data_IF_918186460416
#
_entry.id   IF_918186460416
#
_cell.length_a   1.000
_cell.length_b   1.000
_cell.length_c   1.000
_cell.angle_alpha   90.00
_cell.angle_beta   90.00
_cell.angle_gamma   90.00
#
_symmetry.space_group_name_H-M   'P 1'
#
loop_
_entity.id
_entity.type
_entity.pdbx_description
1 polymer ?
#
# COMPACT_ATOMS: atom_id res chain seq x y z
N UNK A 1 -3.66 44.72 -37.96
CA UNK A 1 -3.77 43.40 -37.46
C UNK A 1 -2.79 42.69 -36.87
N UNK A 2 -2.31 43.46 -35.51
CA UNK A 2 -0.51 42.95 -35.05
C UNK A 2 0.09 41.96 -35.19
N UNK A 3 0.83 41.65 -36.47
CA UNK A 3 1.85 40.44 -37.06
C UNK A 3 2.07 40.27 -35.35
N UNK A 4 2.41 41.22 -34.47
CA UNK A 4 3.58 41.39 -33.56
C UNK A 4 2.64 40.42 -32.47
N UNK A 5 1.76 40.63 -31.98
CA UNK A 5 0.61 40.16 -31.26
C UNK A 5 0.63 38.71 -31.68
N UNK A 6 1.06 37.81 -32.54
CA UNK A 6 0.28 36.59 -32.98
C UNK A 6 1.68 36.08 -32.99
N UNK A 7 2.87 36.50 -33.22
CA UNK A 7 4.22 36.22 -32.48
C UNK A 7 4.78 35.37 -31.41
N UNK A 8 4.28 36.42 -30.83
CA UNK A 8 4.05 36.92 -29.11
C UNK A 8 3.04 35.85 -28.23
N UNK A 9 2.43 35.14 -28.96
CA UNK A 9 1.65 34.64 -28.55
C UNK A 9 1.97 32.94 -28.81
N UNK A 10 2.31 32.87 -29.55
CA UNK A 10 3.20 31.64 -30.52
C UNK A 10 4.59 30.88 -29.86
N UNK A 11 4.82 32.74 -29.68
CA UNK A 11 5.93 31.78 -28.48
C UNK A 11 5.91 31.19 -27.16
N UNK A 12 4.86 32.31 -26.53
CA UNK A 12 4.92 31.52 -25.26
C UNK A 12 4.06 30.16 -25.32
N UNK A 13 3.16 30.15 -26.31
CA UNK A 13 2.74 28.39 -26.45
C UNK A 13 3.56 27.47 -26.79
N UNK A 14 4.62 27.72 -27.67
CA UNK A 14 5.78 26.98 -27.28
C UNK A 14 6.58 26.78 -26.64
N UNK A 15 6.70 27.59 -25.27
CA UNK A 15 7.72 27.35 -24.00
C UNK A 15 6.74 26.47 -23.25
N UNK A 16 4.96 26.58 -23.70
CA UNK A 16 4.38 25.44 -22.55
C UNK A 16 4.33 23.97 -22.52
N UNK A 17 4.76 23.56 -23.75
CA UNK A 17 5.08 22.29 -24.29
C UNK A 17 6.53 21.84 -24.10
N UNK A 18 7.52 22.65 -23.58
CA UNK A 18 9.19 22.52 -23.11
C UNK A 18 8.90 22.08 -21.47
N UNK A 19 7.58 22.23 -20.92
CA UNK A 19 7.04 21.93 -19.58
C UNK A 19 6.59 20.58 -19.45
N UNK A 20 5.74 20.06 -20.72
CA UNK A 20 4.99 18.66 -20.54
C UNK A 20 5.88 18.07 -19.22
N UNK A 21 5.33 17.98 -17.80
CA UNK A 21 6.09 17.12 -17.10
C UNK A 21 5.86 15.47 -17.84
N UNK A 22 7.35 15.17 -17.29
CA UNK A 22 7.42 13.95 -17.22
C UNK A 22 7.06 13.11 -16.03
N UNK A 23 5.88 12.25 -16.97
CA UNK A 23 4.63 11.22 -16.19
C UNK A 23 5.24 10.16 -16.63
N UNK A 24 6.09 10.17 -15.20
CA UNK A 24 6.68 8.84 -14.85
C UNK A 24 5.34 8.29 -14.20
N UNK A 25 4.35 7.43 -15.38
CA UNK A 25 3.67 6.83 -14.60
C UNK A 25 4.60 5.42 -13.94
N UNK A 26 4.03 5.36 -12.58
CA UNK A 26 4.40 4.64 -11.79
C UNK A 26 4.32 3.31 -12.72
N UNK A 27 5.23 2.76 -13.23
CA UNK A 27 5.27 0.73 -13.69
C UNK A 27 4.80 -0.55 -12.92
N UNK A 28 3.52 -0.44 -12.69
CA UNK A 28 3.27 -1.61 -11.74
C UNK A 28 4.22 -2.61 -12.00
N UNK A 29 4.60 -3.55 -11.00
CA UNK A 29 4.57 -5.15 -10.97
C UNK A 29 4.24 -6.05 -11.39
N UNK A 30 4.41 -6.50 -12.54
CA UNK A 30 3.43 -7.76 -12.86
C UNK A 30 4.00 -8.90 -12.44
N UNK A 31 5.05 -9.46 -12.00
CA UNK A 31 5.70 -10.77 -11.71
C UNK A 31 7.08 -10.99 -12.41
N UNK A 32 7.80 -10.91 -10.44
CA UNK A 32 8.80 -11.29 -10.67
C UNK A 32 9.34 -12.85 -10.08
N UNK A 33 10.33 -13.21 -11.30
CA UNK A 33 11.01 -14.65 -11.40
C UNK A 33 12.49 -14.54 -10.64
N UNK A 34 12.82 -15.65 -10.01
CA UNK A 34 13.73 -15.94 -9.80
C UNK A 34 13.68 -17.26 -10.27
N UNK A 35 15.55 -17.65 -10.81
CA UNK A 35 15.69 -18.96 -11.13
C UNK A 35 17.43 -18.89 -11.24
N UNK A 36 17.75 -20.07 -11.36
CA UNK A 36 19.09 -20.72 -11.15
C UNK A 36 19.69 -21.29 -12.68
N UNK A 37 20.73 -20.60 -13.07
CA UNK A 37 21.18 -20.82 -14.78
C UNK A 37 22.71 -21.66 -14.81
N UNK A 38 22.50 -22.43 -15.26
CA UNK A 38 24.09 -23.12 -15.30
C UNK A 38 24.17 -22.90 -16.92
N UNK A 39 25.61 -22.69 -16.70
CA UNK A 39 26.07 -22.18 -18.17
C UNK A 39 27.97 -22.99 -18.06
N UNK A 40 28.51 -24.08 -18.93
CA UNK A 40 29.33 -24.93 -18.41
C UNK A 40 29.39 -25.51 -16.77
N UNK A 41 30.15 -25.09 -16.36
CA UNK A 41 30.55 -25.09 -14.79
C UNK A 41 30.63 -24.45 -13.55
N UNK A 42 29.50 -23.15 -14.27
CA UNK A 42 29.22 -22.14 -13.23
C UNK A 42 27.72 -21.73 -13.31
N UNK A 43 27.51 -21.76 -12.16
CA UNK A 43 25.86 -20.87 -11.36
C UNK A 43 25.67 -19.89 -11.69
N UNK A 44 24.75 -19.53 -12.18
CA UNK A 44 24.21 -17.90 -11.89
C UNK A 44 22.78 -18.05 -11.59
N UNK A 45 22.16 -16.45 -10.63
CA UNK A 45 20.90 -16.57 -10.47
C UNK A 45 20.67 -15.12 -11.21
N UNK A 46 19.44 -15.64 -11.89
CA UNK A 46 18.66 -14.53 -13.01
C UNK A 46 17.33 -13.95 -11.76
N UNK A 47 17.43 -12.80 -11.95
CA UNK A 47 16.02 -12.30 -11.24
C UNK A 47 15.80 -11.17 -12.63
N UNK A 48 14.39 -11.76 -12.67
CA UNK A 48 13.47 -10.64 -13.46
C UNK A 48 12.22 -10.18 -12.94
N UNK A 49 12.18 -8.79 -13.36
CA UNK A 49 11.00 -8.18 -12.78
C UNK A 49 10.24 -8.29 -14.17
N UNK A 50 8.58 -8.27 -14.51
CA UNK A 50 7.88 -8.08 -15.53
C UNK A 50 7.00 -7.36 -15.41
N UNK A 51 6.92 -6.16 -16.13
CA UNK A 51 6.21 -5.03 -16.00
C UNK A 51 5.20 -4.59 -16.77
N UNK A 52 3.91 -4.04 -16.18
CA UNK A 52 2.69 -4.17 -16.91
C UNK A 52 2.79 -3.82 -18.71
N UNK A 53 3.76 -2.62 -19.29
CA UNK A 53 4.15 -2.89 -20.67
C UNK A 53 4.29 -4.22 -21.01
N UNK A 54 5.06 -5.26 -20.73
CA UNK A 54 5.58 -6.21 -20.60
C UNK A 54 6.73 -6.40 -20.88
N UNK A 55 7.51 -5.09 -20.29
CA UNK A 55 8.94 -4.99 -20.31
C UNK A 55 9.69 -6.02 -19.25
N UNK A 56 10.75 -6.54 -19.52
CA UNK A 56 11.57 -7.33 -18.41
C UNK A 56 12.88 -7.28 -18.15
N UNK A 57 13.14 -6.71 -16.71
CA UNK A 57 13.70 -6.02 -16.53
C UNK A 57 14.60 -6.89 -15.69
N UNK A 58 15.97 -6.78 -15.51
CA UNK A 58 16.81 -8.01 -14.65
C UNK A 58 18.30 -8.07 -14.29
N UNK A 59 18.54 -8.56 -13.55
CA UNK A 59 19.66 -8.98 -13.15
C UNK A 59 20.36 -10.35 -13.47
N UNK A 60 21.41 -10.35 -13.95
CA UNK A 60 22.28 -12.02 -14.09
C UNK A 60 23.75 -11.88 -12.95
N UNK A 61 24.15 -12.50 -12.04
CA UNK A 61 25.15 -13.02 -10.75
C UNK A 61 25.49 -14.08 -10.90
N UNK A 62 26.65 -14.01 -10.92
CA UNK A 62 27.56 -14.84 -11.07
C UNK A 62 27.85 -15.64 -9.90
N UNK A 63 27.11 -17.00 -9.52
CA UNK A 63 27.68 -17.91 -8.38
C UNK A 63 28.78 -18.46 -8.33
N UNK A 64 29.69 -18.89 -9.28
CA UNK A 64 30.65 -19.79 -9.11
C UNK A 64 30.44 -20.98 -9.67
N UNK A 65 31.29 -21.97 -9.04
CA UNK A 65 30.91 -23.71 -8.67
C UNK A 65 30.07 -23.85 -8.44
N UNK A 66 30.11 -25.23 -8.15
CA UNK A 66 28.95 -25.69 -7.75
C UNK A 66 29.15 -25.85 -6.08
N UNK A 67 30.23 -25.77 -5.38
CA UNK A 67 30.41 -25.44 -4.19
C UNK A 67 30.02 -24.59 -3.53
N UNK A 68 30.65 -23.00 -4.33
CA UNK A 68 30.51 -21.51 -4.24
C UNK A 68 28.82 -21.52 -4.25
N UNK A 69 28.95 -22.06 -5.14
CA UNK A 69 27.03 -21.37 -5.56
C UNK A 69 26.29 -22.41 -4.41
N UNK A 70 26.31 -23.62 -4.18
CA UNK A 70 25.70 -24.20 -2.60
C UNK A 70 25.94 -22.84 -1.38
N UNK A 71 27.22 -22.74 -0.84
CA UNK A 71 27.57 -21.80 -0.17
C UNK A 71 27.14 -20.48 -0.04
N UNK A 72 26.81 -19.55 -1.17
CA UNK A 72 26.37 -18.79 -1.46
C UNK A 72 24.75 -18.93 -1.18
N UNK A 73 24.00 -19.88 -1.88
CA UNK A 73 22.80 -20.34 -2.01
C UNK A 73 22.40 -19.97 -0.41
N UNK A 74 23.15 -21.24 0.20
CA UNK A 74 22.59 -21.43 1.57
C UNK A 74 22.75 -19.88 2.46
N UNK A 75 24.34 -19.22 2.68
CA UNK A 75 24.18 -18.20 2.97
C UNK A 75 23.09 -17.11 2.36
N UNK A 76 22.39 -16.53 1.37
CA UNK A 76 21.36 -16.01 1.17
C UNK A 76 19.96 -16.13 1.89
N UNK A 77 19.76 -17.25 1.35
CA UNK A 77 18.54 -18.27 2.36
C UNK A 77 18.74 -17.39 3.88
N UNK A 78 19.97 -17.58 4.71
CA UNK A 78 19.97 -17.54 5.85
C UNK A 78 19.68 -16.20 6.10
N UNK A 79 20.11 -15.20 5.23
CA UNK A 79 20.22 -13.76 5.19
C UNK A 79 18.24 -13.83 4.67
N UNK A 80 18.14 -14.02 4.18
CA UNK A 80 16.22 -13.74 3.95
C UNK A 80 15.37 -14.69 5.51
N UNK A 81 16.04 -15.40 5.39
CA UNK A 81 15.28 -15.98 7.06
C UNK A 81 15.29 -15.37 8.39
N UNK A 82 16.89 -14.46 8.50
CA UNK A 82 17.23 -13.26 9.20
C UNK A 82 16.22 -12.05 8.85
N UNK A 83 16.23 -11.60 7.71
CA UNK A 83 15.31 -10.61 7.13
C UNK A 83 13.93 -10.52 7.66
N UNK A 84 13.61 -11.95 7.73
CA UNK A 84 12.09 -12.36 8.03
C UNK A 84 11.74 -12.23 9.39
N UNK A 85 12.73 -12.62 9.97
CA UNK A 85 12.55 -12.79 11.88
C UNK A 85 12.62 -11.48 12.33
N UNK A 86 13.36 -10.35 11.73
CA UNK A 86 13.82 -9.09 12.09
C UNK A 86 12.19 -8.05 12.00
N UNK A 87 11.58 -8.50 10.70
CA UNK A 87 10.35 -7.66 10.46
C UNK A 87 9.38 -8.83 11.52
N UNK A 88 9.28 -9.98 11.63
CA UNK A 88 8.39 -10.79 12.99
C UNK A 88 8.35 -10.30 13.99
N UNK A 89 9.54 -10.07 14.77
CA UNK A 89 9.31 -9.46 16.51
C UNK A 89 8.38 -8.10 16.04
N UNK A 90 8.46 -6.79 15.11
CA UNK A 90 7.21 -6.04 15.68
C UNK A 90 5.99 -6.67 15.74
N UNK A 91 5.54 -7.79 15.10
CA UNK A 91 4.06 -8.50 14.73
C UNK A 91 4.06 -9.72 16.34
N UNK A 92 4.94 -10.22 16.35
CA UNK A 92 5.19 -11.13 17.80
C UNK A 92 4.79 -9.78 18.76
N UNK A 93 5.39 -8.91 18.68
CA UNK A 93 5.22 -8.12 20.29
C UNK A 93 3.92 -6.46 20.02
N UNK A 94 3.21 -7.12 18.58
CA UNK A 94 1.99 -6.66 18.89
C UNK A 94 1.02 -6.11 20.03
N UNK A 95 0.82 -7.03 20.44
CA UNK A 95 0.03 -7.25 21.60
C UNK A 95 0.52 -6.02 22.64
N UNK A 96 1.52 -5.93 22.94
CA UNK A 96 2.44 -4.89 24.07
C UNK A 96 1.53 -3.85 23.37
N UNK A 97 2.13 -3.64 21.86
CA UNK A 97 1.92 -1.86 21.54
C UNK A 97 0.17 -1.68 21.55
N UNK A 98 -0.72 -2.80 21.06
CA UNK A 98 -2.23 -2.66 20.71
C UNK A 98 -2.81 -2.09 22.57
N UNK A 99 -2.47 -2.86 23.34
CA UNK A 99 -2.51 -2.45 25.11
C UNK A 99 -2.22 -0.94 25.08
N UNK A 100 -0.74 -0.38 24.71
CA UNK A 100 -0.67 1.04 24.93
C UNK A 100 -0.96 2.15 24.21
N UNK A 101 -1.84 1.50 22.68
CA UNK A 101 -2.71 2.17 21.96
C UNK A 101 -4.09 2.04 22.77
N UNK A 102 -4.69 1.00 23.16
CA UNK A 102 -5.76 1.26 23.78
C UNK A 102 -5.52 2.34 25.09
N UNK A 103 -4.54 2.03 26.07
CA UNK A 103 -4.54 2.79 27.14
C UNK A 103 -4.32 4.43 27.15
N UNK A 104 -3.70 4.65 25.72
CA UNK A 104 -3.93 5.75 25.20
C UNK A 104 -5.38 6.53 24.90
N UNK A 105 -5.74 5.50 24.09
CA UNK A 105 -7.39 5.91 23.62
C UNK A 105 -8.05 6.21 25.10
N UNK A 106 -8.00 5.42 26.05
CA UNK A 106 -8.85 5.32 27.51
C UNK A 106 -8.44 6.89 27.91
N UNK A 107 -7.41 6.81 27.93
CA UNK A 107 -7.11 8.15 28.94
C UNK A 107 -7.34 9.36 27.68
N UNK A 108 -7.60 9.34 26.60
CA UNK A 108 -7.92 10.40 25.47
C UNK A 108 -9.50 10.57 25.99
N UNK A 109 -9.85 9.85 25.88
CA UNK A 109 -11.51 9.50 26.22
C UNK A 109 -12.12 10.00 27.63
N UNK A 110 -11.23 9.89 28.70
CA UNK A 110 -11.75 10.08 29.85
C UNK A 110 -11.19 12.18 30.02
N UNK A 111 -9.95 11.92 29.33
CA UNK A 111 -10.20 13.83 29.00
C UNK A 111 -10.69 14.46 28.08
N UNK A 112 -11.15 14.03 27.29
CA UNK A 112 -12.02 14.41 26.25
C UNK A 112 -13.12 14.39 26.31
N UNK A 113 -13.83 13.24 26.63
CA UNK A 113 -14.64 12.65 26.35
C UNK A 113 -15.40 11.83 25.09
N UNK A 114 -14.17 11.65 24.65
CA UNK A 114 -14.28 10.93 22.78
C UNK A 114 -13.19 10.63 22.59
N UNK A 115 -13.22 9.26 22.06
CA UNK A 115 -12.13 8.00 21.49
C UNK A 115 -11.16 9.10 20.58
N UNK A 116 -9.60 8.22 20.43
CA UNK A 116 -8.93 9.17 19.84
C UNK A 116 -8.81 9.18 18.47
N UNK A 117 -9.86 7.91 18.15
CA UNK A 117 -10.13 7.88 16.61
C UNK A 117 -11.19 9.23 16.01
N UNK A 118 -11.94 10.10 16.70
CA UNK A 118 -12.29 11.30 16.77
C UNK A 118 -11.28 12.05 16.35
N UNK A 119 -10.46 12.49 17.28
CA UNK A 119 -9.40 13.47 16.90
C UNK A 119 -8.74 12.90 15.55
N UNK A 120 -8.50 11.45 15.36
CA UNK A 120 -7.44 11.23 14.07
C UNK A 120 -8.23 11.64 12.84
N UNK A 121 -9.27 11.30 12.91
CA UNK A 121 -10.00 11.47 11.86
C UNK A 121 -10.31 12.57 11.11
N UNK A 122 -10.77 13.77 12.01
CA UNK A 122 -10.79 15.10 11.63
C UNK A 122 -9.34 15.34 11.51
N UNK A 123 -7.98 15.44 11.82
CA UNK A 123 -6.21 15.59 11.56
C UNK A 123 -6.47 15.34 10.33
N UNK A 124 -6.84 14.06 10.34
CA UNK A 124 -6.11 13.18 8.64
C UNK A 124 -7.16 13.08 7.64
N UNK A 125 -8.52 13.49 7.89
CA UNK A 125 -9.70 13.33 7.21
C UNK A 125 -9.53 13.64 5.74
N UNK A 126 -8.45 14.62 5.01
CA UNK A 126 -7.80 14.95 3.69
C UNK A 126 -7.58 14.24 3.09
N UNK A 127 -6.65 12.93 3.76
CA UNK A 127 -5.89 11.79 2.88
C UNK A 127 -7.15 10.82 3.12
N UNK A 128 -8.05 10.21 3.75
CA UNK A 128 -8.88 9.37 3.95
C UNK A 128 -9.97 9.87 2.93
N UNK A 129 -10.72 10.80 2.80
CA UNK A 129 -11.49 11.05 1.60
C UNK A 129 -11.51 10.61 0.82
N UNK A 130 -12.67 10.01 -0.40
CA UNK A 130 -12.75 9.84 -1.55
C UNK A 130 -13.41 8.37 -2.11
N UNK A 131 -13.16 8.27 -3.01
CA UNK A 131 -13.11 6.59 -3.36
C UNK A 131 -12.21 5.39 -3.04
N UNK A 132 -12.58 4.41 -2.32
CA UNK A 132 -11.67 3.36 -2.08
C UNK A 132 -12.43 1.56 -2.91
N UNK A 133 -11.60 1.02 -2.63
CA UNK A 133 -12.22 -0.32 -3.06
C UNK A 133 -11.80 -1.52 -1.79
N UNK A 134 -12.43 -1.81 -1.31
CA UNK A 134 -11.92 -2.82 -0.38
C UNK A 134 -12.09 -4.46 -0.90
N UNK A 135 -11.13 -4.68 -0.75
CA UNK A 135 -10.83 -6.46 -1.04
C UNK A 135 -10.95 -7.13 0.25
N UNK A 136 -12.24 -7.64 -0.12
CA UNK A 136 -12.62 -8.53 1.43
C UNK A 136 -12.46 -9.77 0.81
N UNK A 137 -11.59 -11.08 1.32
CA UNK A 137 -11.49 -12.66 0.89
C UNK A 137 -12.16 -12.62 -0.59
N UNK A 138 -10.93 -11.87 -1.58
CA UNK A 138 -11.42 -11.66 -2.97
C UNK A 138 -12.58 -11.40 -3.30
N UNK A 139 -13.62 -10.85 -2.90
CA UNK A 139 -14.50 -9.94 -3.11
C UNK A 139 -13.97 -8.28 -3.44
N UNK A 140 -14.11 -7.66 -4.47
CA UNK A 140 -13.65 -6.59 -4.24
C UNK A 140 -14.88 -5.74 -4.64
N UNK A 141 -14.85 -4.61 -3.15
CA UNK A 141 -16.19 -4.23 -2.84
C UNK A 141 -15.89 -2.35 -2.97
N UNK A 142 -16.72 -1.67 -3.68
CA UNK A 142 -16.55 -0.72 -4.40
C UNK A 142 -17.02 0.15 -3.56
N UNK A 143 -16.36 1.48 -2.75
CA UNK A 143 -16.89 1.77 -1.92
C UNK A 143 -16.67 3.88 -1.37
N UNK A 144 -17.03 4.25 -0.77
CA UNK A 144 -16.47 5.80 -0.25
C UNK A 144 -16.04 6.10 0.86
N UNK A 145 -14.98 6.44 1.27
CA UNK A 145 -14.64 6.85 2.40
C UNK A 145 -15.62 8.39 2.68
N UNK A 146 -16.08 8.38 3.64
CA UNK A 146 -16.75 9.75 3.80
C UNK A 146 -16.49 10.36 5.85
N UNK A 147 -16.74 11.28 5.88
CA UNK A 147 -17.12 11.66 8.00
C UNK A 147 -18.54 11.25 7.65
N UNK A 148 -18.60 10.63 8.85
CA UNK A 148 -19.75 10.65 9.32
C UNK A 148 -20.46 12.08 10.39
N UNK A 149 -21.91 11.70 10.76
CA UNK A 149 -22.35 12.97 11.57
C UNK A 149 -21.81 12.98 12.83
N UNK A 150 -21.10 11.57 12.96
CA UNK A 150 -20.11 11.77 14.78
C UNK A 150 -19.16 12.31 14.27
N UNK A 151 -18.41 12.52 13.21
CA UNK A 151 -16.91 13.64 13.29
C UNK A 151 -16.11 11.76 13.00
N UNK A 152 -16.60 10.86 12.37
CA UNK A 152 -16.17 9.61 12.22
C UNK A 152 -15.60 9.57 10.83
N UNK A 153 -14.65 8.65 10.59
CA UNK A 153 -14.48 7.84 9.61
C UNK A 153 -15.09 6.85 9.23
N UNK A 154 -16.05 6.81 8.24
CA UNK A 154 -16.52 5.41 8.09
C UNK A 154 -16.53 5.22 6.33
N UNK A 155 -16.59 3.76 5.77
CA UNK A 155 -16.51 3.09 4.54
C UNK A 155 -17.67 2.59 4.40
N UNK A 156 -18.48 3.55 3.47
CA UNK A 156 -19.62 3.35 2.57
C UNK A 156 -19.57 2.40 1.45
N UNK A 157 -20.20 1.33 1.93
CA UNK A 157 -20.10 0.24 0.31
C UNK A 157 -21.25 1.17 -0.61
N UNK A 158 -20.83 0.80 -2.17
CA UNK A 158 -22.00 1.23 -3.06
C UNK A 158 -23.32 0.17 -2.64
N UNK A 159 -24.00 1.00 -2.63
CA UNK A 159 -25.31 0.19 -2.52
C UNK A 159 -25.75 -0.17 -4.05
N UNK A 160 -25.37 -0.07 -5.27
CA UNK A 160 -25.46 0.00 -6.50
C UNK A 160 -25.33 -1.94 -6.54
N UNK A 161 -24.81 -2.11 -6.13
CA UNK A 161 -24.66 -4.10 -6.00
C UNK A 161 -24.61 -4.31 -4.59
N UNK A 162 -25.01 -5.97 -4.52
CA UNK A 162 -24.98 -6.86 -4.08
C UNK A 162 -23.69 -7.46 -3.53
N UNK A 163 -22.96 -6.44 -2.43
CA UNK A 163 -21.92 -7.46 -1.33
C UNK A 163 -21.92 -8.10 0.11
N UNK A 164 -21.00 -8.49 0.05
CA UNK A 164 -20.78 -9.34 1.23
C UNK A 164 -20.99 -8.46 2.49
N UNK A 165 -20.46 -7.59 2.51
CA UNK A 165 -20.27 -6.05 3.58
C UNK A 165 -21.35 -4.80 2.56
N UNK A 166 -22.84 -4.85 2.79
CA UNK A 166 -23.25 -4.05 2.95
C UNK A 166 -23.94 -2.66 3.58
N UNK A 167 -23.01 -2.76 4.57
CA UNK A 167 -23.49 -1.69 5.56
C UNK A 167 -22.25 -0.97 5.70
N UNK A 168 -22.31 0.37 6.34
CA UNK A 168 -20.98 1.53 6.60
C UNK A 168 -20.38 0.47 7.74
N UNK A 169 -18.64 0.75 7.61
CA UNK A 169 -17.71 0.07 8.79
C UNK A 169 -17.34 1.40 9.16
N UNK A 170 -17.41 1.02 10.43
CA UNK A 170 -16.64 2.52 11.18
C UNK A 170 -15.47 1.98 11.33
N UNK A 171 -14.75 3.02 10.78
CA UNK A 171 -13.34 3.45 10.93
C UNK A 171 -12.75 3.70 11.97
N UNK A 172 -11.78 3.05 12.87
CA UNK A 172 -10.52 3.63 13.46
C UNK A 172 -9.26 3.83 12.87
N UNK A 173 -9.12 5.47 12.80
CA UNK A 173 -7.90 5.33 11.86
C UNK A 173 -6.73 5.93 12.36
N UNK A 174 -5.65 5.64 12.50
CA UNK A 174 -4.17 6.54 12.58
C UNK A 174 -3.61 6.67 10.90
N UNK A 175 -2.62 7.20 11.47
CA UNK A 175 -2.16 7.58 9.88
C UNK A 175 -1.20 6.55 9.15
N UNK A 176 -1.21 5.15 9.79
CA UNK A 176 -0.60 4.09 9.01
C UNK A 176 -1.22 2.92 9.63
N UNK A 177 -2.79 3.24 9.83
CA UNK A 177 -3.63 2.14 10.45
C UNK A 177 -5.01 2.21 10.17
N UNK A 178 -5.72 1.53 9.43
CA UNK A 178 -6.93 1.82 9.81
C UNK A 178 -7.68 0.08 9.98
N UNK A 179 -8.51 0.21 11.02
CA UNK A 179 -9.16 -1.12 11.96
C UNK A 179 -10.83 -0.42 11.29
N UNK A 180 -10.93 -1.92 11.37
CA UNK A 180 -12.90 -2.32 11.94
C UNK A 180 -13.27 -3.36 11.81
N UNK A 181 -14.78 -3.27 12.01
CA UNK A 181 -14.94 -4.55 12.80
C UNK A 181 -16.13 -5.14 12.06
N UNK A 182 -16.11 -6.25 11.06
CA UNK A 182 -16.95 -6.89 10.59
C UNK A 182 -17.85 -8.17 11.54
N UNK A 183 -18.46 -8.46 11.35
CA UNK A 183 -19.17 -9.61 11.79
C UNK A 183 -18.63 -9.99 13.25
N UNK A 184 -18.25 -9.16 14.31
CA UNK A 184 -17.43 -9.56 15.43
C UNK A 184 -15.85 -9.85 15.53
N UNK A 185 -15.50 -9.76 13.76
CA UNK A 185 -13.83 -9.73 13.99
C UNK A 185 -13.35 -8.62 13.76
N UNK A 186 -12.42 -8.13 14.08
CA UNK A 186 -11.71 -7.24 13.82
C UNK A 186 -10.69 -7.37 13.07
N UNK A 187 -10.58 -6.49 12.29
CA UNK A 187 -9.72 -6.21 11.37
C UNK A 187 -8.49 -4.96 11.24
N UNK A 188 -7.36 -5.23 11.44
CA UNK A 188 -6.30 -4.42 11.31
C UNK A 188 -5.15 -3.94 9.81
N UNK A 189 -5.73 -3.00 9.37
CA UNK A 189 -5.10 -2.68 8.10
C UNK A 189 -3.64 -1.82 8.44
N UNK A 190 -2.44 -1.87 7.75
CA UNK A 190 -1.21 -1.59 7.61
C UNK A 190 -1.00 -1.08 6.62
N UNK A 191 -0.75 0.26 6.53
CA UNK A 191 -0.20 0.60 5.44
C UNK A 191 1.35 0.77 4.58
N UNK A 192 1.32 0.00 3.53
CA UNK A 192 2.23 -0.34 2.74
C UNK A 192 2.59 0.24 1.49
N UNK A 193 1.68 1.02 1.06
CA UNK A 193 1.97 2.26 0.32
C UNK A 193 0.83 3.53 0.39
N UNK A 194 1.36 4.24 -0.10
CA UNK A 194 0.23 5.89 -0.55
C UNK A 194 -1.17 5.41 -0.90
N UNK A 195 -2.33 5.19 0.11
CA UNK A 195 -3.14 4.96 -0.26
C UNK A 195 -3.55 3.67 -0.18
N UNK A 196 -2.41 2.94 -0.09
CA UNK A 196 -2.58 1.01 0.32
C UNK A 196 -2.38 0.89 1.80
N UNK A 197 -3.87 0.32 2.12
CA UNK A 197 -3.41 -0.58 3.39
C UNK A 197 -3.57 -2.23 3.19
N UNK A 198 -3.17 -3.00 4.03
CA UNK A 198 -3.26 -4.54 4.22
C UNK A 198 -3.37 -4.52 5.70
N UNK A 199 -4.01 -6.42 5.65
CA UNK A 199 -4.09 -7.15 6.97
C UNK A 199 -2.42 -7.67 6.43
N UNK A 200 -1.96 -8.25 7.61
CA UNK A 200 -0.32 -8.82 7.25
C UNK A 200 -0.18 -9.91 6.87
N UNK A 201 -1.69 -10.63 6.48
CA UNK A 201 -1.03 -11.94 5.57
C UNK A 201 -1.77 -11.54 4.02
N UNK A 202 -2.25 -10.50 3.83
CA UNK A 202 -2.51 -9.62 2.43
C UNK A 202 -4.22 -9.94 2.15
N UNK A 203 -5.08 -10.51 2.68
CA UNK A 203 -6.51 -11.49 2.66
C UNK A 203 -7.56 -9.82 2.52
N UNK A 204 -6.98 -8.82 3.34
CA UNK A 204 -7.95 -7.71 3.10
C UNK A 204 -7.31 -6.69 2.93
N UNK A 205 -7.43 -5.84 1.82
CA UNK A 205 -6.93 -4.89 1.18
C UNK A 205 -7.65 -3.58 1.13
N UNK A 206 -7.49 -2.10 1.56
CA UNK A 206 -7.74 -1.63 1.13
C UNK A 206 -7.76 0.05 0.46
N UNK A 207 -7.63 0.12 -0.87
CA UNK A 207 -7.16 0.69 -2.00
C UNK A 207 -7.55 2.04 -2.42
N UNK A 208 -6.64 3.15 -2.11
CA UNK A 208 -7.74 4.15 -3.09
C UNK A 208 -7.70 4.28 -4.54
N UNK A 209 -8.51 4.58 -4.95
CA UNK A 209 -8.76 4.96 -6.49
C UNK A 209 -9.04 6.54 -7.35
N UNK A 210 -8.73 7.35 -6.35
CA UNK A 210 -8.54 8.95 -6.52
C UNK A 210 -7.67 9.20 -5.50
#
# INVERSE_FOLDING_TARGET
LNKELLTLKINKMRYLFLFLPIFSFAQDVVKDTVYIQKQGNIYYIIQQTTLSDSTVTGSKQILGDSATAIQSLVTDAERQSNTLAIHAKPLITKGKTVQRINYYNNLHQQISGKPVYFTTAQRDTAKFIGDWKLNFNGEIIDGVIELNNNKRLIFNPDNGKVYTISTNLLLATFTNQISFTFNSVKYDLYKYADGKFSTVDGEVKLIKTQ
#
